data_IF_052200597848
#
_entry.id   IF_052200597848
#
_cell.length_a   1.000
_cell.length_b   1.000
_cell.length_c   1.000
_cell.angle_alpha   90.00
_cell.angle_beta   90.00
_cell.angle_gamma   90.00
#
_symmetry.space_group_name_H-M   'P 1'
#
loop_
_entity.id
_entity.type
_entity.pdbx_description
1 polymer ?
#
# COMPACT_ATOMS: atom_id res chain seq x y z
N UNK A 1 60.70 23.40 -22.99
CA UNK A 1 60.07 23.83 -21.92
C UNK A 1 58.54 24.09 -22.43
N UNK A 2 57.92 23.46 -22.93
CA UNK A 2 56.72 23.57 -23.31
C UNK A 2 55.37 23.77 -22.10
N UNK A 3 54.73 24.61 -22.31
CA UNK A 3 54.15 25.18 -21.11
C UNK A 3 52.53 24.47 -21.53
N UNK A 4 52.50 23.34 -20.79
CA UNK A 4 51.07 22.78 -20.78
C UNK A 4 49.72 23.91 -19.85
N UNK A 5 48.56 24.06 -20.47
CA UNK A 5 47.68 24.50 -20.23
C UNK A 5 46.77 23.60 -19.59
N UNK A 6 46.51 22.92 -18.94
CA UNK A 6 45.45 22.56 -18.19
C UNK A 6 44.16 23.43 -17.93
N UNK A 7 43.42 23.16 -19.09
CA UNK A 7 41.83 23.58 -18.75
C UNK A 7 40.71 22.34 -18.10
N UNK A 8 40.65 22.96 -16.66
CA UNK A 8 39.63 22.71 -15.40
C UNK A 8 38.16 22.86 -16.38
N UNK A 9 37.99 21.68 -17.19
CA UNK A 9 36.52 21.66 -17.03
C UNK A 9 35.64 21.24 -15.89
N UNK A 10 35.40 21.99 -15.56
CA UNK A 10 34.37 21.74 -14.44
C UNK A 10 33.09 20.89 -15.07
N UNK A 11 32.62 19.45 -14.83
CA UNK A 11 31.73 18.81 -15.19
C UNK A 11 30.70 18.74 -13.55
N UNK A 12 30.09 20.34 -14.07
CA UNK A 12 29.26 20.15 -13.10
C UNK A 12 28.24 19.07 -13.45
N UNK A 13 28.11 17.57 -13.08
CA UNK A 13 26.69 17.01 -12.73
C UNK A 13 25.68 17.35 -12.11
N UNK A 14 25.09 17.95 -12.55
CA UNK A 14 23.76 18.28 -12.39
C UNK A 14 22.71 17.41 -12.40
N UNK A 15 23.07 16.64 -10.96
CA UNK A 15 22.13 14.76 -11.11
C UNK A 15 20.09 15.71 -11.03
N UNK A 16 20.24 15.79 -12.34
CA UNK A 16 18.70 16.03 -12.28
C UNK A 16 17.78 14.95 -12.37
N UNK A 17 16.69 15.36 -11.31
CA UNK A 17 16.05 13.89 -11.08
C UNK A 17 15.65 13.25 -11.85
N UNK A 18 15.30 11.41 -11.39
CA UNK A 18 14.89 10.45 -12.09
C UNK A 18 15.14 9.20 -11.35
N UNK A 19 14.35 9.20 -9.90
CA UNK A 19 14.22 7.71 -9.65
C UNK A 19 14.05 7.24 -10.46
N UNK A 20 14.65 5.82 -10.67
CA UNK A 20 14.54 4.70 -11.53
C UNK A 20 13.47 3.74 -11.65
N UNK A 21 12.72 3.24 -12.97
CA UNK A 21 11.60 2.66 -12.89
C UNK A 21 10.99 1.97 -11.47
N UNK A 22 9.77 1.63 -11.16
CA UNK A 22 9.72 0.81 -10.17
C UNK A 22 10.20 -0.30 -10.36
N UNK A 23 10.00 -1.27 -9.23
CA UNK A 23 10.82 -2.65 -9.02
C UNK A 23 9.37 -3.39 -8.56
N UNK A 24 8.67 -4.40 -9.21
CA UNK A 24 7.89 -4.81 -9.10
C UNK A 24 8.13 -6.25 -8.31
N UNK A 25 7.63 -7.27 -7.74
CA UNK A 25 7.67 -8.67 -7.32
C UNK A 25 6.80 -9.37 -8.27
N UNK A 26 6.48 -10.12 -8.94
CA UNK A 26 5.31 -11.06 -9.32
C UNK A 26 5.30 -11.90 -8.94
N UNK A 27 4.28 -11.97 -7.71
CA UNK A 27 5.05 -13.57 -6.51
C UNK A 27 3.89 -14.37 -7.40
N UNK A 28 4.11 -16.00 -6.72
CA UNK A 28 3.61 -17.31 -6.56
C UNK A 28 4.16 -17.96 -5.19
N UNK A 29 2.76 -17.54 -4.77
CA UNK A 29 3.19 -18.43 -3.25
C UNK A 29 2.41 -20.16 -3.42
N UNK A 30 1.86 -20.09 -4.48
CA UNK A 30 1.17 -21.48 -4.43
C UNK A 30 1.92 -22.94 -4.88
N UNK A 31 1.21 -23.89 -5.40
CA UNK A 31 2.37 -25.00 -5.91
C UNK A 31 2.37 -25.24 -7.15
N UNK A 32 1.45 -24.56 -7.86
CA UNK A 32 1.82 -24.44 -8.85
C UNK A 32 2.06 -23.53 -10.03
N UNK A 33 2.83 -24.08 -11.20
CA UNK A 33 3.55 -22.80 -12.03
C UNK A 33 2.58 -21.77 -12.11
N UNK A 34 2.82 -20.31 -12.32
CA UNK A 34 1.94 -19.25 -13.04
C UNK A 34 2.40 -18.85 -14.61
N UNK A 35 1.82 -19.13 -15.60
CA UNK A 35 2.41 -18.44 -16.73
C UNK A 35 0.97 -17.16 -16.93
N UNK A 36 1.97 -16.33 -17.54
CA UNK A 36 1.16 -14.82 -17.47
C UNK A 36 2.22 -14.23 -18.86
N UNK A 37 1.27 -13.30 -19.21
CA UNK A 37 1.79 -12.10 -19.92
C UNK A 37 1.40 -10.56 -19.38
N UNK A 38 2.77 -10.54 -19.62
CA UNK A 38 3.24 -8.65 -19.37
C UNK A 38 3.14 -7.60 -20.14
N UNK A 39 2.52 -6.64 -20.52
CA UNK A 39 2.47 -6.25 -22.13
C UNK A 39 2.68 -6.98 -23.00
N UNK A 40 2.45 -7.68 -23.13
CA UNK A 40 2.51 -9.09 -23.86
C UNK A 40 3.95 -10.06 -24.14
N UNK A 41 4.72 -9.95 -23.07
CA UNK A 41 5.92 -10.39 -22.58
C UNK A 41 5.24 -11.36 -22.27
N UNK A 42 5.75 -12.74 -22.32
CA UNK A 42 5.55 -13.90 -21.46
C UNK A 42 6.28 -13.81 -20.12
N UNK A 43 5.70 -14.33 -19.21
CA UNK A 43 6.71 -14.77 -17.68
C UNK A 43 6.01 -16.06 -17.20
N UNK A 44 6.94 -16.93 -17.02
CA UNK A 44 6.64 -17.81 -15.96
C UNK A 44 7.58 -17.38 -14.67
N UNK A 45 6.48 -18.09 -13.60
CA UNK A 45 6.51 -18.01 -11.92
C UNK A 45 6.62 -19.24 -11.15
N UNK A 46 7.69 -20.19 -11.11
CA UNK A 46 7.67 -20.99 -10.53
C UNK A 46 7.00 -21.23 -9.43
N UNK A 47 6.17 -22.37 -8.71
CA UNK A 47 5.95 -22.45 -7.48
C UNK A 47 6.71 -21.47 -6.35
N UNK A 48 6.18 -21.26 -4.91
CA UNK A 48 6.50 -20.83 -4.17
C UNK A 48 7.71 -19.66 -4.66
N UNK A 49 8.43 -18.77 -5.83
CA UNK A 49 9.14 -18.10 -6.71
C UNK A 49 8.22 -16.78 -6.73
N UNK A 50 9.14 -15.70 -7.08
CA UNK A 50 8.34 -14.74 -7.92
C UNK A 50 9.65 -14.35 -8.73
N UNK A 51 9.07 -13.69 -9.94
CA UNK A 51 9.78 -12.61 -10.70
C UNK A 51 9.95 -11.47 -10.79
N UNK A 52 10.92 -10.67 -10.75
CA UNK A 52 11.25 -9.31 -10.47
C UNK A 52 10.94 -8.52 -12.02
N UNK A 53 10.08 -7.80 -11.83
CA UNK A 53 9.99 -6.62 -13.17
C UNK A 53 9.91 -5.30 -12.84
N UNK A 54 9.99 -4.46 -13.97
CA UNK A 54 10.91 -3.01 -13.76
C UNK A 54 9.48 -2.15 -14.32
N UNK A 55 8.45 -1.83 -14.32
CA UNK A 55 7.58 -1.38 -14.46
C UNK A 55 7.51 0.91 -14.35
N UNK A 56 7.40 1.05 -16.17
CA UNK A 56 7.19 2.56 -15.83
C UNK A 56 5.78 3.28 -15.26
N UNK A 57 5.96 4.19 -14.96
CA UNK A 57 4.95 5.07 -14.87
C UNK A 57 3.78 5.07 -15.58
N UNK A 58 2.63 4.65 -15.66
CA UNK A 58 1.39 4.64 -16.92
C UNK A 58 0.97 3.23 -16.91
N UNK A 59 -0.12 2.85 -17.89
CA UNK A 59 -0.82 1.95 -17.69
C UNK A 59 0.16 0.36 -18.16
N UNK A 60 0.04 -0.48 -17.71
CA UNK A 60 0.68 -1.95 -18.00
C UNK A 60 -0.91 -3.13 -17.89
N UNK A 61 -0.64 -4.05 -18.74
CA UNK A 61 -1.43 -5.15 -18.81
C UNK A 61 -0.91 -6.23 -18.31
N UNK A 62 -1.97 -7.13 -17.54
CA UNK A 62 -1.24 -8.32 -16.91
C UNK A 62 -2.41 -9.70 -17.23
N UNK A 63 -1.96 -10.40 -18.48
CA UNK A 63 -2.95 -11.35 -18.91
C UNK A 63 -2.65 -13.05 -18.47
N UNK A 64 -3.64 -13.14 -17.26
CA UNK A 64 -3.19 -14.30 -16.62
C UNK A 64 -3.24 -15.73 -17.68
N UNK A 65 -2.95 -16.32 -18.00
CA UNK A 65 -3.03 -17.62 -18.90
C UNK A 65 -3.44 -18.86 -18.08
N UNK A 66 -2.33 -19.32 -17.50
CA UNK A 66 -2.54 -20.42 -16.73
C UNK A 66 -2.06 -20.63 -15.10
N UNK A 67 -2.72 -20.87 -14.13
CA UNK A 67 -2.16 -21.14 -12.71
C UNK A 67 -2.96 -20.45 -11.89
N UNK A 68 -3.88 -20.01 -12.32
CA UNK A 68 -4.79 -19.01 -11.15
C UNK A 68 -6.22 -19.38 -11.17
N UNK A 69 -7.17 -18.29 -10.14
CA UNK A 69 -8.50 -19.05 -10.64
C UNK A 69 -9.43 -17.53 -11.50
N UNK A 70 -8.21 -16.87 -11.86
CA UNK A 70 -8.65 -16.19 -13.26
C UNK A 70 -8.07 -16.22 -14.69
N UNK A 71 -7.70 -17.30 -15.31
CA UNK A 71 -6.96 -17.48 -15.93
C UNK A 71 -8.11 -17.74 -17.03
N UNK A 72 -7.53 -16.91 -18.51
CA UNK A 72 -8.02 -16.01 -19.47
C UNK A 72 -8.30 -14.96 -19.00
N UNK A 73 -8.21 -14.46 -17.98
CA UNK A 73 -8.32 -12.86 -17.90
C UNK A 73 -7.34 -11.73 -17.83
N UNK A 74 -7.33 -10.55 -18.23
CA UNK A 74 -6.87 -9.28 -18.39
C UNK A 74 -6.82 -8.59 -16.93
N UNK A 75 -6.09 -7.66 -16.55
CA UNK A 75 -5.87 -6.74 -15.79
C UNK A 75 -5.11 -5.32 -16.07
N UNK A 76 -5.89 -4.36 -15.95
CA UNK A 76 -4.98 -3.32 -16.46
C UNK A 76 -4.76 -2.70 -15.06
N UNK A 77 -3.31 -2.01 -14.88
CA UNK A 77 -2.86 -1.62 -13.60
C UNK A 77 -2.08 -0.08 -14.07
N UNK A 78 -2.71 0.63 -13.28
CA UNK A 78 -1.80 1.56 -13.55
C UNK A 78 -0.42 2.20 -12.18
N UNK A 79 0.46 2.25 -12.30
CA UNK A 79 1.51 3.01 -11.92
C UNK A 79 1.48 4.35 -11.94
N UNK A 80 1.77 4.36 -10.65
CA UNK A 80 1.94 6.06 -10.34
C UNK A 80 3.29 6.35 -10.63
N UNK A 81 3.75 7.08 -11.29
CA UNK A 81 5.57 8.34 -11.61
C UNK A 81 5.91 8.41 -10.18
N UNK A 82 5.57 8.36 -8.92
CA UNK A 82 6.20 8.14 -7.55
C UNK A 82 5.99 7.07 -7.10
N UNK A 83 5.89 5.94 -7.57
CA UNK A 83 5.39 4.67 -6.99
C UNK A 83 7.19 3.89 -6.27
N UNK A 84 7.13 3.28 -5.43
CA UNK A 84 8.30 2.94 -4.70
C UNK A 84 8.31 1.45 -5.45
N UNK A 85 7.25 1.25 -6.04
CA UNK A 85 6.69 -0.43 -6.42
C UNK A 85 5.57 -1.52 -5.75
N UNK A 86 6.44 -2.73 -5.66
CA UNK A 86 5.58 -3.87 -4.84
C UNK A 86 5.14 -5.05 -5.70
N UNK A 87 4.15 -5.07 -5.01
CA UNK A 87 3.71 -6.74 -5.45
C UNK A 87 2.74 -6.82 -6.46
N UNK A 88 3.19 -7.32 -7.53
CA UNK A 88 1.72 -8.25 -8.18
C UNK A 88 1.30 -9.67 -7.59
N UNK A 89 -0.05 -9.91 -7.69
CA UNK A 89 -0.33 -11.29 -6.53
C UNK A 89 -1.55 -11.55 -7.82
N UNK A 90 -1.02 -12.55 -8.31
CA UNK A 90 -1.79 -13.09 -9.64
C UNK A 90 -3.15 -13.99 -9.19
N UNK A 91 -2.61 -14.21 -7.50
CA UNK A 91 -3.11 -15.94 -7.31
C UNK A 91 -4.23 -14.66 -5.84
N UNK A 92 -4.56 -13.34 -6.02
CA UNK A 92 -4.91 -12.85 -4.75
C UNK A 92 -5.21 -13.79 -3.41
N UNK A 93 -3.80 -14.15 -3.08
CA UNK A 93 -3.58 -14.68 -1.88
C UNK A 93 -3.22 -13.54 -0.78
N UNK A 94 -3.23 -14.11 0.25
CA UNK A 94 -3.33 -12.82 1.19
C UNK A 94 -1.78 -12.54 1.94
N UNK A 95 -1.59 -11.02 2.07
CA UNK A 95 -0.33 -10.75 2.45
C UNK A 95 -0.64 -9.81 3.56
N UNK A 96 0.25 -9.96 4.66
CA UNK A 96 0.52 -9.18 5.97
C UNK A 96 1.08 -7.75 5.95
N UNK A 97 1.31 -6.81 6.42
CA UNK A 97 2.28 -6.23 6.78
C UNK A 97 2.04 -6.63 8.26
N UNK A 98 2.82 -6.37 9.51
CA UNK A 98 3.74 -6.23 10.52
C UNK A 98 4.53 -5.24 10.93
N UNK A 99 4.04 -4.61 12.19
CA UNK A 99 4.72 -3.41 12.53
C UNK A 99 5.35 -3.57 13.90
N UNK A 100 6.71 -4.27 13.25
CA UNK A 100 6.95 -4.44 14.69
C UNK A 100 8.02 -3.15 15.47
N UNK A 101 7.78 -3.13 16.76
CA UNK A 101 8.49 -2.09 17.93
C UNK A 101 9.83 -2.64 18.40
N UNK A 102 10.87 -1.70 18.07
CA UNK A 102 11.81 -1.89 18.57
C UNK A 102 12.35 -0.95 19.74
N UNK A 103 12.26 -1.35 21.30
CA UNK A 103 12.33 -0.66 22.15
C UNK A 103 13.84 -1.03 22.67
N UNK A 104 14.79 0.38 23.67
CA UNK A 104 15.19 -0.08 24.63
C UNK A 104 15.18 -0.51 25.64
N UNK A 105 13.93 -0.55 26.48
CA UNK A 105 14.05 -1.24 27.58
C UNK A 105 11.91 -1.40 27.52
N UNK A 106 11.40 -2.16 28.35
CA UNK A 106 10.06 -2.73 28.08
C UNK A 106 9.25 -1.48 28.79
N UNK A 107 10.03 -0.36 29.60
CA UNK A 107 9.23 0.97 30.41
C UNK A 107 9.33 1.89 29.04
N UNK A 108 10.16 1.62 27.99
CA UNK A 108 9.82 2.94 26.73
C UNK A 108 8.77 2.14 25.88
N UNK A 109 7.82 1.41 26.04
CA UNK A 109 6.43 0.92 25.20
C UNK A 109 5.79 1.55 24.93
N UNK A 110 5.71 2.27 26.72
CA UNK A 110 4.48 3.20 26.73
C UNK A 110 4.23 4.39 26.28
N UNK A 111 5.39 4.93 25.56
CA UNK A 111 5.94 5.99 24.90
C UNK A 111 5.20 5.83 23.40
N UNK A 112 4.91 4.43 22.80
CA UNK A 112 4.55 4.25 21.67
C UNK A 112 3.09 4.05 21.94
N UNK A 113 2.42 4.09 21.01
CA UNK A 113 0.82 3.80 20.20
C UNK A 113 1.47 2.61 19.31
N UNK A 114 0.48 1.65 19.91
CA UNK A 114 0.43 0.78 18.96
C UNK A 114 -1.03 0.54 18.32
N UNK A 115 -1.33 0.20 17.52
CA UNK A 115 -2.73 0.45 16.76
C UNK A 115 -2.81 -1.45 16.54
N UNK A 116 -4.08 -1.72 17.22
CA UNK A 116 -4.44 -3.11 17.08
C UNK A 116 -5.35 -2.81 15.67
N UNK A 117 -5.54 -3.89 15.10
CA UNK A 117 -6.82 -4.46 13.70
C UNK A 117 -6.91 -5.80 14.23
N UNK A 118 -7.89 -6.10 13.79
CA UNK A 118 -8.49 -7.63 13.50
C UNK A 118 -7.55 -7.84 12.17
N UNK A 119 -7.55 -8.66 11.98
CA UNK A 119 -7.69 -9.52 10.10
C UNK A 119 -7.49 -10.78 10.21
N UNK A 120 -8.24 -11.46 9.26
CA UNK A 120 -8.62 -12.67 9.21
C UNK A 120 -7.22 -13.81 7.84
N UNK A 121 -6.82 -14.58 8.48
CA UNK A 121 -5.71 -15.49 7.76
C UNK A 121 -6.00 -17.32 7.60
N UNK A 122 -6.15 -17.55 7.16
CA UNK A 122 -6.58 -19.11 7.00
C UNK A 122 -7.71 -19.02 7.89
N UNK A 123 -8.48 -18.69 7.89
CA UNK A 123 -10.10 -18.85 9.22
C UNK A 123 -9.50 -18.81 10.36
N UNK A 124 -8.40 -17.83 10.68
CA UNK A 124 -8.17 -17.79 11.90
C UNK A 124 -7.99 -16.07 11.51
N UNK A 125 -8.92 -15.45 13.32
CA UNK A 125 -8.65 -14.43 13.59
C UNK A 125 -7.76 -13.53 14.58
N UNK A 126 -6.38 -12.99 13.75
CA UNK A 126 -5.95 -12.12 14.43
C UNK A 126 -5.73 -10.64 14.54
N UNK A 127 -5.26 -10.52 15.99
CA UNK A 127 -5.13 -8.74 16.55
C UNK A 127 -3.80 -8.61 16.23
N UNK A 128 -3.66 -7.51 16.04
CA UNK A 128 -2.19 -6.56 16.60
C UNK A 128 -1.97 -5.29 14.96
N UNK A 129 -0.62 -5.52 15.24
CA UNK A 129 -0.34 -3.84 14.54
C UNK A 129 -0.13 -4.44 12.86
N UNK A 130 -1.48 -5.21 12.09
CA UNK A 130 -1.20 -5.93 11.37
C UNK A 130 -2.06 -4.62 9.82
N UNK A 131 -1.85 -5.36 8.95
CA UNK A 131 -2.77 -4.95 7.90
C UNK A 131 -2.83 -6.07 6.53
N UNK A 132 -4.00 -6.27 6.42
CA UNK A 132 -4.46 -7.45 4.97
C UNK A 132 -4.57 -6.77 4.29
N UNK A 133 -3.42 -7.54 2.84
CA UNK A 133 -3.92 -6.85 1.54
C UNK A 133 -3.81 -8.50 1.06
N UNK A 134 -4.71 -8.26 -0.09
CA UNK A 134 -5.27 -9.52 -1.46
C UNK A 134 -5.62 -9.16 -2.55
N UNK A 135 -5.06 -7.72 -2.69
CA UNK A 135 -5.93 -7.22 -4.11
C UNK A 135 -4.48 -7.71 -5.29
N UNK A 136 -4.78 -7.67 -6.62
CA UNK A 136 -3.88 -8.09 -7.69
C UNK A 136 -2.49 -7.45 -7.70
N UNK A 137 -2.65 -6.19 -7.58
CA UNK A 137 -1.48 -5.18 -7.00
C UNK A 137 -1.57 -4.35 -5.64
N UNK A 138 -0.46 -5.03 -5.23
CA UNK A 138 0.01 -4.38 -3.56
C UNK A 138 1.04 -3.62 -3.67
N UNK A 139 1.01 -1.80 -3.90
CA UNK A 139 1.99 -1.47 -4.04
C UNK A 139 3.04 -0.70 -2.36
N UNK A 140 3.85 -0.21 -3.11
CA UNK A 140 4.86 -0.01 -1.66
C UNK A 140 4.48 1.16 -1.04
N UNK A 141 4.45 2.19 -1.94
CA UNK A 141 3.96 3.36 -1.51
C UNK A 141 4.00 4.11 -2.79
N UNK A 142 4.24 5.60 -1.70
CA UNK A 142 4.45 7.11 -3.01
C UNK A 142 5.68 8.09 -2.02
N UNK A 143 6.87 7.73 -1.77
CA UNK A 143 7.35 8.94 -1.13
C UNK A 143 7.58 8.32 0.27
N UNK A 144 6.93 7.28 0.95
CA UNK A 144 6.80 6.91 1.95
C UNK A 144 6.74 4.97 2.04
N UNK A 145 7.40 4.43 2.17
CA UNK A 145 7.23 2.78 1.93
C UNK A 145 6.33 2.30 2.85
N UNK A 146 5.08 1.50 2.43
CA UNK A 146 4.24 1.20 3.57
C UNK A 146 4.97 0.16 4.13
N UNK A 147 6.21 -0.48 3.78
CA UNK A 147 7.43 -1.93 4.31
C UNK A 147 8.11 -1.65 4.03
N UNK A 148 9.46 -2.00 4.87
CA UNK A 148 11.12 -1.59 4.49
C UNK A 148 11.44 -2.72 4.18
N UNK A 149 10.87 -4.07 4.82
CA UNK A 149 11.59 -5.41 4.26
C UNK A 149 10.49 -6.33 4.07
N UNK A 150 11.11 -6.70 2.69
CA UNK A 150 10.18 -7.25 2.12
C UNK A 150 9.47 -8.87 2.14
N UNK A 151 9.08 -9.77 1.43
CA UNK A 151 8.28 -10.81 1.39
C UNK A 151 9.46 -12.47 1.99
N UNK A 152 10.85 -11.76 1.56
CA UNK A 152 11.88 -12.38 1.26
C UNK A 152 12.94 -12.15 2.75
N UNK A 153 13.10 -10.86 2.92
CA UNK A 153 14.09 -10.55 4.03
C UNK A 153 13.73 -10.28 5.47
N UNK A 154 14.29 -11.17 5.80
CA UNK A 154 14.19 -10.97 7.79
C UNK A 154 13.94 -9.31 8.27
N UNK A 155 13.50 -9.73 9.18
CA UNK A 155 13.47 -8.41 10.25
C UNK A 155 14.96 -8.42 10.99
N UNK A 156 15.57 -6.93 10.95
CA UNK A 156 16.71 -6.84 12.02
C UNK A 156 16.84 -7.46 13.00
N UNK A 157 17.81 -7.42 13.62
CA UNK A 157 17.62 -8.11 15.50
C UNK A 157 17.88 -7.13 15.93
N UNK A 158 17.60 -6.97 16.79
CA UNK A 158 16.96 -6.10 17.86
C UNK A 158 18.31 -5.11 18.32
N UNK A 159 19.15 -5.66 18.28
CA UNK A 159 21.01 -5.23 18.76
C UNK A 159 21.30 -4.35 17.52
N UNK A 160 20.72 -4.18 16.06
CA UNK A 160 21.17 -3.50 15.18
C UNK A 160 20.36 -2.49 14.88
N UNK A 161 19.50 -1.91 15.52
CA UNK A 161 18.32 -0.85 15.15
C UNK A 161 18.47 0.34 15.89
N UNK A 162 19.18 0.54 16.86
CA UNK A 162 19.29 1.54 17.67
C UNK A 162 19.66 2.59 17.02
N UNK A 163 18.92 4.05 16.86
CA UNK A 163 18.92 5.10 16.64
C UNK A 163 17.48 5.89 17.15
N UNK A 164 16.94 6.44 18.12
CA UNK A 164 16.12 7.07 17.98
C UNK A 164 15.95 7.80 19.70
N UNK A 165 16.23 9.14 20.13
CA UNK A 165 16.12 9.88 21.10
C UNK A 165 14.88 10.08 21.87
N UNK A 166 13.54 8.69 21.29
CA UNK A 166 12.93 8.64 22.24
C UNK A 166 12.68 7.09 22.62
N UNK A 167 13.85 6.40 22.72
CA UNK A 167 13.37 5.05 23.48
C UNK A 167 13.36 3.75 22.35
N UNK A 168 12.90 4.20 20.97
CA UNK A 168 12.31 2.56 20.20
C UNK A 168 12.15 3.33 18.98
N UNK A 169 12.00 2.49 17.79
CA UNK A 169 11.50 2.83 16.52
C UNK A 169 10.95 1.30 15.66
N UNK A 170 10.11 1.90 15.02
CA UNK A 170 9.21 1.05 14.16
C UNK A 170 9.62 0.23 13.21
N UNK A 171 9.84 -1.18 12.83
CA UNK A 171 9.99 -1.62 11.56
C UNK A 171 9.12 -2.46 10.80
N UNK A 172 8.78 -2.31 9.75
CA UNK A 172 7.87 -2.92 8.93
C UNK A 172 8.32 -3.79 8.01
N UNK A 173 7.48 -5.21 8.15
CA UNK A 173 7.76 -5.86 7.17
C UNK A 173 6.40 -6.30 6.71
N UNK A 174 6.11 -6.79 5.43
CA UNK A 174 5.22 -7.84 4.30
C UNK A 174 5.69 -9.31 4.46
N UNK A 175 4.21 -9.97 4.36
CA UNK A 175 4.90 -11.68 4.71
C UNK A 175 3.47 -12.12 3.66
N UNK A 176 4.03 -13.07 3.30
CA UNK A 176 2.98 -13.98 2.60
C UNK A 176 1.93 -14.26 3.98
N UNK A 177 0.46 -14.73 3.95
CA UNK A 177 -0.28 -15.00 4.77
C UNK A 177 0.16 -15.88 5.34
N UNK A 178 0.94 -17.47 4.70
CA UNK A 178 1.23 -18.34 5.18
C UNK A 178 2.51 -18.17 6.43
N UNK A 179 3.41 -17.42 5.60
CA UNK A 179 4.72 -16.99 6.53
C UNK A 179 4.28 -15.97 7.99
N UNK A 180 3.06 -15.53 7.89
CA UNK A 180 2.98 -14.26 8.69
C UNK A 180 2.17 -15.55 10.06
N UNK A 181 1.55 -16.49 9.55
CA UNK A 181 1.49 -17.34 10.25
C UNK A 181 1.92 -18.37 11.32
N UNK A 182 3.56 -18.30 10.39
CA UNK A 182 4.16 -19.31 11.21
C UNK A 182 5.05 -17.92 11.96
N UNK A 183 5.50 -16.82 11.62
CA UNK A 183 6.12 -15.81 12.75
C UNK A 183 4.94 -15.46 13.61
N UNK A 184 3.69 -15.48 13.29
CA UNK A 184 3.11 -14.87 14.68
C UNK A 184 3.50 -16.47 16.06
N UNK A 185 3.11 -17.54 15.21
CA UNK A 185 3.29 -18.53 16.65
C UNK A 185 4.90 -18.36 16.82
N UNK A 186 5.80 -18.43 16.29
CA UNK A 186 7.14 -18.13 16.61
C UNK A 186 7.89 -17.13 17.56
N UNK A 187 7.32 -15.83 16.79
CA UNK A 187 8.11 -15.04 16.95
C UNK A 187 7.53 -13.79 17.74
N UNK A 188 6.11 -13.75 17.32
CA UNK A 188 5.18 -12.55 18.23
C UNK A 188 4.87 -12.76 19.27
N UNK A 189 4.66 -12.22 19.92
CA UNK A 189 4.26 -12.30 21.63
C UNK A 189 2.97 -10.92 21.28
N UNK A 190 1.71 -11.83 21.16
CA UNK A 190 0.21 -11.56 21.12
C UNK A 190 0.14 -10.83 22.63
N UNK A 191 -0.03 -8.91 22.53
CA UNK A 191 -0.72 -8.60 23.65
C UNK A 191 -2.35 -9.20 24.49
N UNK A 192 -3.09 -9.70 23.67
CA UNK A 192 -4.38 -10.50 23.66
C UNK A 192 -4.76 -11.97 23.54
N UNK A 193 -3.56 -12.50 23.47
CA UNK A 193 -3.27 -13.92 23.55
C UNK A 193 -3.24 -14.87 22.12
N UNK A 194 -4.19 -16.18 21.91
CA UNK A 194 -3.59 -16.97 21.20
C UNK A 194 -4.60 -16.40 19.85
N UNK A 195 -4.60 -16.57 18.51
CA UNK A 195 -5.93 -16.14 17.11
C UNK A 195 -6.73 -17.09 17.67
N UNK A 196 -8.12 -16.15 17.15
CA UNK A 196 -8.82 -17.07 17.16
C UNK A 196 -9.64 -17.73 16.13
N UNK A 197 -9.56 -19.22 16.63
CA UNK A 197 -10.34 -19.82 15.36
C UNK A 197 -11.73 -19.33 15.09
N UNK A 198 -12.50 -19.52 13.80
CA UNK A 198 -13.51 -18.80 13.36
C UNK A 198 -14.48 -20.78 12.97
N UNK A 199 -15.88 -20.22 13.53
CA UNK A 199 -16.21 -20.84 13.07
C UNK A 199 -16.95 -21.62 11.59
N UNK A 200 -17.00 -22.40 10.84
CA UNK A 200 -17.15 -22.56 8.99
C UNK A 200 -18.48 -21.77 8.90
N UNK A 201 -19.28 -21.17 9.58
CA UNK A 201 -20.37 -20.53 9.50
C UNK A 201 -19.57 -19.05 9.07
N UNK A 202 -19.17 -18.50 10.36
CA UNK A 202 -18.42 -17.42 10.77
C UNK A 202 -16.98 -17.10 8.73
N UNK A 203 -16.27 -17.98 8.79
CA UNK A 203 -15.25 -18.10 7.83
C UNK A 203 -16.21 -17.69 6.47
N UNK A 204 -17.23 -18.73 6.60
CA UNK A 204 -18.16 -18.60 5.09
C UNK A 204 -18.75 -17.37 5.12
N UNK A 205 -19.09 -16.58 5.82
CA UNK A 205 -19.74 -14.56 5.49
C UNK A 205 -18.62 -13.87 5.46
N UNK A 206 -17.24 -14.01 5.02
CA UNK A 206 -16.20 -13.70 4.71
C UNK A 206 -15.98 -13.38 3.08
N UNK A 207 -16.22 -12.48 2.42
CA UNK A 207 -15.76 -11.95 1.13
C UNK A 207 -14.64 -12.67 0.56
N UNK A 208 -14.85 -13.28 -0.31
CA UNK A 208 -13.40 -13.83 -1.03
C UNK A 208 -12.93 -13.11 -1.73
N UNK A 209 -11.27 -12.83 -1.87
CA UNK A 209 -11.21 -11.60 -2.88
C UNK A 209 -11.20 -11.36 -3.92
N UNK A 210 -11.77 -10.86 -4.93
CA UNK A 210 -11.94 -10.83 -6.15
C UNK A 210 -11.28 -9.96 -7.18
N UNK A 211 -11.07 -10.51 -8.34
CA UNK A 211 -10.18 -9.84 -9.16
C UNK A 211 -11.21 -8.64 -9.76
N UNK A 212 -11.01 -7.10 -8.74
CA UNK A 212 -12.23 -6.15 -9.29
C UNK A 212 -11.16 -4.53 -9.53
N UNK A 213 -11.63 -4.36 -10.76
CA UNK A 213 -11.29 -2.73 -10.55
C UNK A 213 -12.00 -1.74 -9.50
N UNK A 214 -10.92 -1.18 -8.43
CA UNK A 214 -11.54 -0.42 -7.01
C UNK A 214 -11.95 1.26 -7.74
N UNK A 215 -12.82 1.58 -8.04
CA UNK A 215 -13.13 3.10 -7.94
C UNK A 215 -13.94 3.10 -7.03
N UNK A 216 -12.69 3.58 -5.85
CA UNK A 216 -13.90 3.91 -4.24
C UNK A 216 -14.31 5.18 -5.12
N UNK A 217 -13.66 6.60 -5.62
CA UNK A 217 -14.24 8.02 -5.67
C UNK A 217 -15.66 8.25 -6.39
N UNK A 218 -16.29 6.79 -7.05
CA UNK A 218 -17.47 7.60 -7.04
C UNK A 218 -18.54 6.96 -6.20
N UNK A 219 -18.30 5.94 -4.87
CA UNK A 219 -18.74 5.71 -3.55
C UNK A 219 -19.39 6.88 -2.80
N UNK A 220 -18.35 8.17 -3.27
CA UNK A 220 -18.16 8.76 -2.15
C UNK A 220 -19.75 9.56 -2.60
N UNK A 221 -20.79 9.66 -1.04
CA UNK A 221 -21.95 10.46 -1.54
C UNK A 221 -22.20 11.21 -0.75
N UNK A 222 -21.76 13.27 -1.16
CA UNK A 222 -21.34 14.37 -0.87
C UNK A 222 -23.35 14.84 -0.15
N UNK A 223 -24.02 14.15 -0.54
CA UNK A 223 -25.69 14.76 -0.20
C UNK A 223 -25.64 14.56 1.48
N UNK A 224 -25.10 13.23 2.22
CA UNK A 224 -24.60 13.28 3.12
C UNK A 224 -23.85 14.58 3.66
N UNK A 225 -23.53 15.67 3.45
CA UNK A 225 -22.82 16.69 3.91
C UNK A 225 -24.16 18.18 3.49
N UNK A 226 -25.25 17.64 2.94
CA UNK A 226 -26.24 18.74 2.48
C UNK A 226 -26.55 20.04 3.68
N UNK A 227 -26.89 19.55 4.77
CA UNK A 227 -27.36 20.24 6.05
C UNK A 227 -25.83 21.42 6.61
N UNK A 228 -24.39 20.86 5.53
CA UNK A 228 -23.73 21.87 6.06
C UNK A 228 -23.01 22.07 4.89
N UNK A 229 -23.52 23.20 4.43
CA UNK A 229 -22.98 23.61 3.17
C UNK A 229 -21.34 24.10 2.43
N UNK A 230 -20.59 24.69 3.44
CA UNK A 230 -19.44 25.36 3.78
C UNK A 230 -18.65 23.88 3.54
N UNK A 231 -19.35 22.45 4.17
CA UNK A 231 -18.30 21.42 4.45
C UNK A 231 -18.77 20.69 2.95
N UNK A 232 -19.89 20.69 2.83
CA UNK A 232 -20.05 20.43 1.28
C UNK A 232 -19.34 20.54 0.31
N UNK A 233 -19.10 22.34 0.62
CA UNK A 233 -18.47 22.71 -0.94
C UNK A 233 -16.49 22.33 -0.87
N UNK A 234 -16.59 22.35 0.53
CA UNK A 234 -14.89 22.07 0.72
C UNK A 234 -14.66 20.51 0.08
N UNK A 235 -15.51 19.43 0.52
CA UNK A 235 -15.79 18.28 0.74
C UNK A 235 -15.64 17.92 -0.96
N UNK A 236 -16.71 18.87 -1.79
CA UNK A 236 -16.33 18.57 -3.30
C UNK A 236 -15.35 19.37 -3.65
N UNK A 237 -14.96 20.22 -3.35
CA UNK A 237 -13.45 21.30 -3.91
C UNK A 237 -12.35 19.90 -4.05
N UNK A 238 -12.09 19.33 -2.46
CA UNK A 238 -11.22 18.08 -2.12
C UNK A 238 -11.41 17.20 -3.17
N UNK A 239 -12.50 16.32 -3.31
CA UNK A 239 -12.86 15.46 -4.27
C UNK A 239 -12.36 15.26 -5.81
N UNK A 240 -12.73 16.51 -5.94
CA UNK A 240 -12.34 16.57 -7.53
C UNK A 240 -10.91 17.21 -7.95
N UNK A 241 -10.74 17.73 -7.00
CA UNK A 241 -8.86 17.73 -6.64
C UNK A 241 -8.28 16.41 -6.96
N UNK A 242 -8.91 15.51 -5.87
CA UNK A 242 -8.35 14.01 -5.96
C UNK A 242 -8.50 13.51 -7.14
N UNK A 243 -9.47 13.43 -8.03
CA UNK A 243 -10.01 12.80 -8.96
C UNK A 243 -9.01 13.66 -10.09
N UNK A 244 -8.97 14.55 -10.28
CA UNK A 244 -7.75 15.00 -11.13
C UNK A 244 -6.38 14.58 -11.29
N UNK A 245 -6.27 14.56 -9.46
CA UNK A 245 -4.45 14.26 -9.19
C UNK A 245 -4.36 12.31 -9.40
N UNK A 246 -5.73 11.89 -9.02
CA UNK A 246 -5.83 10.51 -9.99
C UNK A 246 -5.75 10.00 -11.37
N UNK A 247 -6.52 11.45 -12.12
CA UNK A 247 -6.17 11.17 -13.83
C UNK A 247 -4.81 12.06 -14.48
N UNK A 248 -4.40 12.29 -13.35
CA UNK A 248 -2.79 12.96 -13.73
C UNK A 248 -1.85 11.92 -14.11
N UNK A 249 -1.39 12.10 -15.14
CA UNK A 249 0.46 11.07 -15.71
C UNK A 249 1.63 12.25 -15.19
N UNK A 250 1.76 13.23 -14.78
CA UNK A 250 3.06 14.14 -14.46
C UNK A 250 3.03 14.22 -13.24
N UNK A 251 3.75 14.19 -12.86
CA UNK A 251 4.40 13.82 -11.27
C UNK A 251 4.60 14.98 -10.33
N UNK A 252 4.84 16.30 -11.40
CA UNK A 252 4.82 17.72 -10.80
C UNK A 252 3.51 18.00 -10.74
N UNK A 253 2.48 18.26 -11.39
CA UNK A 253 1.03 17.88 -11.54
C UNK A 253 0.60 17.41 -10.31
N UNK A 254 0.86 16.00 -10.09
CA UNK A 254 0.09 15.58 -9.21
C UNK A 254 0.95 16.30 -7.90
N UNK A 255 1.94 16.42 -7.63
CA UNK A 255 2.67 17.08 -6.14
C UNK A 255 1.89 18.52 -6.07
N UNK A 256 1.72 19.20 -7.14
CA UNK A 256 0.36 20.51 -7.21
C UNK A 256 -0.61 20.38 -6.60
N UNK A 257 -1.19 19.52 -7.33
CA UNK A 257 -2.20 18.96 -6.63
C UNK A 257 -2.53 18.27 -5.08
N UNK A 258 -1.40 17.73 -5.11
CA UNK A 258 -1.34 17.10 -3.15
C UNK A 258 -1.39 18.06 -2.62
N UNK A 259 -0.63 18.96 -2.77
CA UNK A 259 -0.43 20.41 -1.54
C UNK A 259 -1.75 21.26 -1.76
N UNK A 260 -2.79 21.56 -2.96
CA UNK A 260 -3.87 21.91 -2.96
C UNK A 260 -5.24 21.03 -2.01
N UNK A 261 -5.07 19.87 -2.48
CA UNK A 261 -5.84 18.91 -1.32
C UNK A 261 -5.16 18.81 0.26
N UNK A 262 -4.36 18.85 0.29
CA UNK A 262 -3.39 19.03 1.72
C UNK A 262 -4.59 20.23 2.25
N UNK A 263 -4.59 21.59 1.48
CA UNK A 263 -4.86 23.01 1.68
C UNK A 263 -6.73 22.75 2.30
N UNK A 264 -7.42 21.77 1.52
CA UNK A 264 -8.45 22.04 1.42
C UNK A 264 -8.98 20.50 2.58
N UNK A 265 -8.13 19.39 2.78
CA UNK A 265 -8.56 18.53 3.92
C UNK A 265 -8.04 19.53 5.25
N UNK A 266 -7.25 20.22 5.29
CA UNK A 266 -7.51 21.70 6.27
C UNK A 266 -8.55 22.27 6.73
N UNK A 267 -9.01 22.74 5.17
CA UNK A 267 -10.14 23.51 5.28
C UNK A 267 -11.07 22.61 6.20
N UNK A 268 -11.56 21.23 5.43
CA UNK A 268 -12.93 20.19 5.78
C UNK A 268 -12.78 20.12 7.38
N UNK A 269 -11.64 20.08 7.79
CA UNK A 269 -11.23 19.73 9.53
C UNK A 269 -11.33 21.43 10.48
N UNK A 270 -11.41 22.14 9.84
CA UNK A 270 -11.78 23.52 11.05
C UNK A 270 -13.52 23.22 11.08
N UNK A 271 -14.43 22.59 10.16
CA UNK A 271 -15.54 22.29 10.83
C UNK A 271 -15.99 20.86 11.49
N UNK A 272 -14.86 20.21 10.96
CA UNK A 272 -14.99 19.06 12.11
C UNK A 272 -14.63 19.45 13.42
N UNK A 273 -15.65 18.86 14.22
CA UNK A 273 -15.66 19.10 15.77
C UNK A 273 -16.53 18.34 16.07
N UNK A 274 -16.59 18.36 17.92
CA UNK A 274 -17.01 17.21 18.93
C UNK A 274 -18.90 17.69 18.89
N UNK A 275 -19.15 18.98 18.56
CA UNK A 275 -20.57 18.80 18.33
C UNK A 275 -21.04 18.18 17.03
N UNK A 276 -20.15 17.98 15.83
CA UNK A 276 -21.10 17.09 14.67
C UNK A 276 -21.79 16.09 15.46
N UNK A 277 -23.03 15.47 14.50
CA UNK A 277 -23.71 14.35 14.46
C UNK A 277 -22.84 13.43 13.82
N UNK A 278 -22.86 11.86 15.13
CA UNK A 278 -22.32 10.97 14.39
C UNK A 278 -21.91 10.57 12.47
N UNK A 279 -23.42 10.83 11.95
CA UNK A 279 -23.26 10.16 10.72
C UNK A 279 -22.36 11.17 9.97
N UNK A 280 -22.14 13.03 10.22
CA UNK A 280 -20.89 13.67 9.95
C UNK A 280 -19.91 13.19 10.39
N UNK A 281 -19.56 12.56 11.08
CA UNK A 281 -18.17 12.04 11.27
C UNK A 281 -17.78 10.62 10.42
N UNK A 282 -19.08 9.55 10.48
CA UNK A 282 -18.55 9.20 9.24
C UNK A 282 -18.34 9.27 7.53
N UNK A 283 -19.11 10.00 7.65
CA UNK A 283 -19.01 10.88 6.24
C UNK A 283 -17.52 11.17 5.82
N UNK A 284 -17.59 12.00 7.20
CA UNK A 284 -15.70 12.60 6.70
C UNK A 284 -14.92 11.47 6.54
N UNK A 285 -14.79 10.39 7.66
CA UNK A 285 -14.13 8.94 7.87
C UNK A 285 -14.25 8.48 6.11
N UNK A 286 -15.14 8.30 5.84
CA UNK A 286 -15.64 7.39 4.44
C UNK A 286 -14.80 8.49 2.81
N UNK A 287 -15.14 9.59 3.35
CA UNK A 287 -14.42 10.89 2.00
C UNK A 287 -12.75 10.61 2.30
N UNK A 288 -12.27 10.45 3.81
CA UNK A 288 -10.98 10.62 4.03
C UNK A 288 -10.37 9.11 3.98
N UNK A 289 -11.08 8.09 4.40
CA UNK A 289 -10.80 6.41 3.48
C UNK A 289 -10.80 6.12 2.64
N UNK A 290 -11.87 7.01 1.64
CA UNK A 290 -11.71 6.20 0.05
C UNK A 290 -10.49 6.79 -0.87
N UNK A 291 -10.55 8.46 -0.45
CA UNK A 291 -9.57 8.79 -1.14
C UNK A 291 -7.61 8.46 -0.93
N UNK A 292 -7.82 7.77 0.72
CA UNK A 292 -6.33 8.10 1.18
C UNK A 292 -5.79 6.15 0.42
N UNK A 293 -6.43 5.62 0.53
CA UNK A 293 -6.24 3.90 0.06
C UNK A 293 -5.67 4.03 -1.59
N UNK A 294 -5.78 5.01 -2.43
CA UNK A 294 -4.77 4.66 -3.77
C UNK A 294 -3.77 5.84 -3.45
N UNK A 295 -3.60 6.50 -2.63
CA UNK A 295 -2.61 7.58 -2.05
C UNK A 295 -1.13 6.43 -1.54
N UNK A 296 -2.04 5.66 -0.84
CA UNK A 296 -0.90 4.97 0.04
C UNK A 296 0.01 3.82 -1.01
N UNK A 297 -0.90 3.42 -2.23
CA UNK A 297 0.22 2.23 -2.38
C UNK A 297 0.55 2.63 -3.75
N UNK A 298 0.40 3.79 -4.52
CA UNK A 298 1.27 3.78 -5.43
C UNK A 298 1.10 2.74 -7.05
N UNK A 299 0.17 2.28 -7.11
CA UNK A 299 -0.11 1.36 -7.47
C UNK A 299 -1.69 1.57 -7.93
N UNK A 300 -2.72 1.18 -9.04
CA UNK A 300 -3.94 1.19 -8.52
C UNK A 300 -4.60 0.16 -9.81
N UNK A 301 -5.31 -1.23 -9.71
CA UNK A 301 -6.04 -2.16 -10.22
C UNK A 301 -7.13 -1.20 -11.56
N UNK A 302 -6.83 -0.69 -12.35
CA UNK A 302 -7.95 0.10 -13.28
C UNK A 302 -9.11 -0.68 -14.21
N UNK A 303 -8.60 -2.21 -14.49
CA UNK A 303 -9.84 -2.61 -15.12
C UNK A 303 -9.34 -3.93 -15.25
N UNK A 304 -10.63 -4.58 -15.43
CA UNK A 304 -10.41 -5.94 -15.75
C UNK A 304 -11.10 -6.74 -16.75
N UNK A 305 -11.07 -7.65 -17.60
CA UNK A 305 -11.28 -8.38 -18.63
C UNK A 305 -11.79 -9.13 -18.98
#
# INVERSE_FOLDING_TARGET
MQKLLILFVLIAIMSSCSGGDPLFKIDNPTSKTIKMEVDGSPVDITPGNFVEITLKGGEHTFKLIEGTAADGKSVVVYVYPESEGGIINPTLSDYVTVQALYVKDEASVKNFGVSNKKIIVDAKEYIGPFKLYNGFAIGKGMGRSLWKYDINEDLPDVDKIYDAGNGGNFQTKIFRGTDFVNFYKQEFVPYDGQPRELTEEEFALIEKPQLVAVNRLDSIDLERFNEHPQLKEAAGAYLEVIKKREASHSQSERQDLHKESVQLISKITQYINSSLPKNLHEAYNDLINSTSYNEEMGVRVKDVF
#
